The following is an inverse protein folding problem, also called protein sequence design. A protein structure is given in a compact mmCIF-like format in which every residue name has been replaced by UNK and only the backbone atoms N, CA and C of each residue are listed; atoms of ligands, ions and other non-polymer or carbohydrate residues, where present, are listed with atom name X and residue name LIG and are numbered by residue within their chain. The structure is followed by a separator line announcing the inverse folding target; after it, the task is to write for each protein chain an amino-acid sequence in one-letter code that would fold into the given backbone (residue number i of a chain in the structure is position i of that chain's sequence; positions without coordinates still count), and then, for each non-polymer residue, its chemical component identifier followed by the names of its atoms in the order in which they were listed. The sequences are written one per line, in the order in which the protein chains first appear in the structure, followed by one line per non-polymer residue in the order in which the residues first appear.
data_IF_581922460321
#
_entry.id   IF_581922460321
#
_cell.length_a   1.000
_cell.length_b   1.000
_cell.length_c   1.000
_cell.angle_alpha   90.00
_cell.angle_beta   90.00
_cell.angle_gamma   90.00
#
_symmetry.space_group_name_H-M   'P 1'
#
loop_
_entity.id
_entity.type
_entity.pdbx_description
1 polymer ?
#
# COMPACT_ATOMS: atom_id res chain seq x y z
N UNK A 1 61.97 -20.91 16.65
CA UNK A 1 61.72 -19.90 17.16
C UNK A 1 60.20 -19.96 17.73
N UNK A 2 59.73 -19.60 18.47
CA UNK A 2 57.97 -20.09 18.72
C UNK A 2 57.16 -19.16 18.16
N UNK A 3 55.80 -18.92 17.66
CA UNK A 3 55.41 -17.80 17.37
C UNK A 3 54.04 -17.46 17.97
N UNK A 4 54.49 -16.79 18.68
CA UNK A 4 53.29 -16.18 20.27
C UNK A 4 51.71 -15.65 19.16
N UNK A 5 50.98 -17.20 19.37
CA UNK A 5 49.31 -17.03 18.75
C UNK A 5 48.98 -16.25 19.86
N UNK A 6 49.04 -15.00 19.28
CA UNK A 6 47.72 -14.12 20.48
C UNK A 6 46.36 -14.06 20.10
N UNK A 7 45.96 -14.56 21.49
CA UNK A 7 44.77 -15.28 21.44
C UNK A 7 43.34 -14.33 21.60
N UNK A 8 43.28 -14.41 19.97
CA UNK A 8 41.79 -12.85 19.66
C UNK A 8 40.78 -13.44 20.43
N UNK A 9 39.90 -12.88 21.26
CA UNK A 9 38.83 -13.03 21.81
C UNK A 9 37.65 -13.11 21.17
N UNK A 10 36.69 -14.09 21.46
CA UNK A 10 35.57 -14.40 20.92
C UNK A 10 34.68 -13.50 20.66
N UNK A 11 34.41 -13.37 19.74
CA UNK A 11 32.81 -12.67 19.47
C UNK A 11 31.63 -13.35 19.78
N UNK A 12 31.33 -14.53 20.43
CA UNK A 12 30.26 -15.23 20.98
C UNK A 12 30.09 -14.54 22.52
N UNK A 13 28.71 -13.47 22.37
CA UNK A 13 28.37 -13.42 23.48
C UNK A 13 27.66 -14.69 24.67
N UNK A 14 28.17 -14.65 26.04
CA UNK A 14 27.10 -15.72 26.44
C UNK A 14 25.92 -14.89 26.62
N UNK A 15 24.81 -15.60 26.84
CA UNK A 15 22.99 -15.32 27.28
C UNK A 15 23.13 -14.41 28.09
N UNK A 16 24.10 -14.61 29.74
CA UNK A 16 23.59 -13.85 30.72
C UNK A 16 23.95 -12.54 30.60
N UNK A 17 25.51 -12.28 29.42
CA UNK A 17 25.53 -10.75 29.62
C UNK A 17 24.55 -10.20 28.35
N UNK A 18 24.14 -10.96 27.23
CA UNK A 18 22.90 -10.60 26.34
C UNK A 18 21.77 -10.03 26.97
N UNK A 19 21.42 -10.74 28.34
CA UNK A 19 19.97 -10.49 29.04
C UNK A 19 20.47 -9.25 29.91
N UNK A 20 21.76 -9.12 30.70
CA UNK A 20 22.06 -8.02 31.36
C UNK A 20 21.94 -6.88 30.06
N UNK A 21 22.34 -6.97 28.98
CA UNK A 21 22.69 -5.68 28.09
C UNK A 21 21.15 -5.39 28.01
N UNK A 22 20.11 -6.28 27.60
CA UNK A 22 18.42 -5.76 27.51
C UNK A 22 17.80 -4.99 28.81
N UNK A 23 18.11 -5.65 29.67
CA UNK A 23 17.69 -5.15 30.82
C UNK A 23 18.15 -3.70 31.10
N UNK A 24 19.33 -3.98 30.75
CA UNK A 24 20.16 -2.27 30.92
C UNK A 24 19.59 -1.10 29.76
N UNK A 25 19.51 -1.48 28.83
CA UNK A 25 18.53 -0.96 27.75
C UNK A 25 16.87 -0.35 28.09
N UNK A 26 16.42 -1.80 28.43
CA UNK A 26 15.04 -1.39 29.32
C UNK A 26 15.13 -0.07 29.69
N UNK A 27 15.80 -0.33 30.99
CA UNK A 27 15.71 0.66 32.00
C UNK A 27 16.16 2.29 31.87
N UNK A 28 17.32 2.21 31.19
CA UNK A 28 17.63 3.14 30.06
C UNK A 28 16.68 3.94 29.44
N UNK A 29 15.82 3.46 28.77
CA UNK A 29 14.84 3.62 27.95
C UNK A 29 13.30 4.30 28.53
N UNK A 30 13.09 3.79 29.93
CA UNK A 30 12.09 4.08 30.67
C UNK A 30 12.72 5.28 31.20
N UNK A 31 14.20 5.40 32.02
CA UNK A 31 14.95 6.83 32.22
C UNK A 31 14.27 7.52 31.56
N UNK A 32 14.61 7.81 30.52
CA UNK A 32 14.46 8.98 29.19
C UNK A 32 12.89 9.17 28.99
N UNK A 33 11.76 8.07 29.14
CA UNK A 33 10.97 8.28 28.65
C UNK A 33 9.97 8.73 30.39
N UNK A 34 10.52 8.94 31.36
CA UNK A 34 10.20 9.72 32.43
C UNK A 34 10.50 10.87 32.63
N UNK A 35 12.24 11.50 32.06
CA UNK A 35 12.40 12.18 31.80
C UNK A 35 12.01 13.23 30.89
N UNK A 36 11.63 13.06 29.68
CA UNK A 36 11.60 13.61 28.37
C UNK A 36 9.94 13.93 28.82
N UNK A 37 8.48 13.23 29.76
CA UNK A 37 7.53 14.06 30.43
C UNK A 37 7.86 14.70 31.49
N UNK A 38 8.67 14.63 32.40
CA UNK A 38 9.10 16.06 32.94
C UNK A 38 9.35 17.23 32.14
N UNK A 39 10.61 17.02 31.43
CA UNK A 39 10.67 18.24 30.45
C UNK A 39 10.06 18.14 29.21
N UNK A 40 9.08 18.42 28.90
CA UNK A 40 8.62 18.32 27.03
C UNK A 40 8.92 19.22 26.50
N UNK A 41 10.01 19.59 25.85
CA UNK A 41 10.83 20.50 25.25
C UNK A 41 9.97 20.23 23.97
N UNK A 42 8.89 21.16 23.81
CA UNK A 42 8.76 21.38 22.23
C UNK A 42 9.63 21.48 20.51
N UNK A 43 10.06 19.94 20.66
CA UNK A 43 10.97 19.79 19.24
C UNK A 43 10.13 20.93 18.23
N UNK A 44 9.89 22.41 18.05
CA UNK A 44 9.92 23.12 16.93
C UNK A 44 10.79 22.77 16.30
N UNK A 45 10.91 22.19 14.81
CA UNK A 45 11.36 21.87 13.69
C UNK A 45 11.90 23.44 13.58
N UNK A 46 13.13 23.49 13.52
CA UNK A 46 13.37 25.03 12.92
C UNK A 46 13.42 24.99 11.33
N UNK A 47 13.24 25.46 10.32
CA UNK A 47 12.67 25.36 9.17
C UNK A 47 13.87 25.33 8.55
N UNK A 48 14.25 24.78 7.47
CA UNK A 48 15.54 24.25 6.84
C UNK A 48 15.40 25.45 6.17
N UNK A 49 16.58 26.13 6.37
CA UNK A 49 16.86 27.79 5.69
C UNK A 49 17.63 27.39 4.73
N UNK A 50 17.38 28.58 3.39
CA UNK A 50 18.32 27.95 2.24
C UNK A 50 19.80 28.36 2.37
N UNK A 51 21.01 28.20 2.09
CA UNK A 51 22.05 28.42 2.37
C UNK A 51 22.81 29.57 1.35
N UNK A 52 23.60 30.34 2.02
CA UNK A 52 23.31 31.63 1.65
C UNK A 52 25.01 31.35 -0.19
N UNK A 53 25.21 30.44 -0.09
CA UNK A 53 25.92 29.80 -1.63
C UNK A 53 24.61 29.69 -2.57
N UNK A 54 23.83 29.61 -2.80
CA UNK A 54 22.38 29.14 -3.10
C UNK A 54 22.60 30.00 -4.52
N UNK A 55 22.97 29.74 -5.77
CA UNK A 55 22.98 31.32 -6.86
C UNK A 55 21.11 31.61 -7.11
N UNK A 56 20.99 30.59 -7.09
CA UNK A 56 18.86 31.28 -7.01
C UNK A 56 18.28 31.08 -5.89
N UNK A 57 18.76 31.69 -4.81
CA UNK A 57 18.21 32.03 -3.40
C UNK A 57 17.16 33.05 -3.58
N UNK A 58 17.57 34.15 -4.25
CA UNK A 58 16.52 35.04 -4.49
C UNK A 58 14.70 34.52 -5.55
N UNK A 59 15.67 33.91 -6.44
CA UNK A 59 14.44 33.36 -7.36
C UNK A 59 13.33 32.30 -6.83
N UNK A 60 14.10 31.34 -5.61
CA UNK A 60 13.50 30.65 -4.80
C UNK A 60 12.48 31.48 -3.97
N UNK A 61 12.89 32.38 -3.63
CA UNK A 61 12.09 33.36 -2.13
C UNK A 61 11.17 34.34 -3.34
N UNK A 62 11.22 34.54 -4.52
CA UNK A 62 10.05 35.34 -5.13
C UNK A 62 9.21 34.66 -5.47
N UNK A 63 9.40 33.04 -5.89
CA UNK A 63 8.84 32.06 -6.21
C UNK A 63 7.68 31.81 -4.57
N UNK A 64 7.91 31.12 -3.69
CA UNK A 64 7.60 30.60 -2.84
C UNK A 64 6.68 31.98 -2.02
N UNK A 65 6.93 33.42 -2.06
CA UNK A 65 5.98 34.51 -1.88
C UNK A 65 4.90 34.45 -2.63
N UNK A 66 5.12 34.30 -4.12
CA UNK A 66 4.02 34.10 -5.44
C UNK A 66 3.23 33.48 -5.08
N UNK A 67 3.98 32.10 -4.43
CA UNK A 67 3.00 30.58 -4.03
C UNK A 67 1.91 31.02 -2.60
N UNK A 68 2.31 31.67 -1.70
CA UNK A 68 1.59 32.08 -0.25
C UNK A 68 0.63 33.22 -1.10
N UNK A 69 1.08 34.11 -1.42
CA UNK A 69 0.29 35.07 -2.08
C UNK A 69 -1.33 34.48 -2.51
N UNK A 70 -0.95 33.68 -3.99
CA UNK A 70 -1.87 33.13 -5.00
C UNK A 70 -2.42 32.32 -3.61
N UNK A 71 -2.16 31.50 -3.17
CA UNK A 71 -3.15 30.47 -2.04
C UNK A 71 -3.89 31.15 -1.16
N UNK A 72 -3.22 32.35 -0.48
CA UNK A 72 -3.97 33.41 0.22
C UNK A 72 -4.84 34.07 -0.48
N UNK A 73 -4.81 34.50 -1.68
CA UNK A 73 -6.17 34.81 -2.56
C UNK A 73 -7.18 33.85 -2.75
N UNK A 74 -6.82 32.97 -3.27
CA UNK A 74 -7.59 31.33 -3.38
C UNK A 74 -8.79 31.23 -1.96
N UNK A 75 -7.87 31.34 -0.76
CA UNK A 75 -8.70 31.14 0.28
C UNK A 75 -9.48 31.89 0.63
N UNK A 76 -8.83 33.50 0.06
CA UNK A 76 -10.43 34.05 0.33
C UNK A 76 -11.58 34.14 -0.62
N UNK A 77 -11.09 34.01 -1.87
CA UNK A 77 -12.32 34.07 -3.06
C UNK A 77 -12.90 32.72 -2.48
N UNK A 78 -12.56 31.59 -1.66
CA UNK A 78 -12.88 30.49 -1.74
C UNK A 78 -14.26 30.54 -0.25
N UNK A 79 -13.49 31.43 0.51
CA UNK A 79 -14.37 32.39 1.81
C UNK A 79 -15.70 33.03 1.50
N UNK A 80 -15.82 34.03 0.13
CA UNK A 80 -16.20 34.66 -0.23
C UNK A 80 -17.87 33.84 -0.75
N UNK A 81 -17.58 33.08 -2.01
CA UNK A 81 -18.11 32.15 -1.99
C UNK A 81 -18.89 31.33 -1.79
N UNK A 82 -18.55 31.00 -0.78
CA UNK A 82 -19.22 30.52 0.30
C UNK A 82 -19.98 30.99 1.60
N UNK A 83 -19.91 32.14 1.90
CA UNK A 83 -20.66 33.03 2.12
C UNK A 83 -22.01 33.16 1.49
N UNK A 84 -21.15 33.68 -0.42
CA UNK A 84 -23.01 34.20 -0.97
C UNK A 84 -23.55 33.17 -0.87
N UNK A 85 -23.06 31.72 -0.93
CA UNK A 85 -24.06 30.33 -1.36
C UNK A 85 -24.70 30.18 -0.03
N UNK A 86 -23.87 30.88 0.86
CA UNK A 86 -24.97 30.55 2.42
C UNK A 86 -26.10 31.87 2.36
N UNK A 87 -25.62 32.88 1.89
CA UNK A 87 -26.72 33.91 2.28
C UNK A 87 -28.15 33.59 0.95
N UNK A 88 -27.88 33.40 0.02
CA UNK A 88 -28.84 32.27 -1.27
C UNK A 88 -29.72 31.63 -0.38
N UNK A 89 -29.22 30.28 0.10
CA UNK A 89 -29.67 29.21 0.95
C UNK A 89 -30.48 29.42 1.74
N UNK A 90 -30.25 30.85 2.70
CA UNK A 90 -31.03 31.05 3.49
C UNK A 90 -32.13 32.18 3.36
N UNK A 91 -32.23 32.73 1.96
CA UNK A 91 -33.44 33.60 1.38
C UNK A 91 -34.20 32.23 0.60
N UNK A 92 -33.71 31.37 0.16
CA UNK A 92 -34.42 30.22 0.07
C UNK A 92 -35.49 29.65 0.38
N UNK A 93 -34.94 29.57 2.01
CA UNK A 93 -35.67 29.00 3.01
C UNK A 93 -36.59 30.03 3.30
N UNK A 94 -36.49 31.04 3.37
CA UNK A 94 -37.68 32.07 3.83
C UNK A 94 -38.67 31.92 2.86
N UNK A 95 -38.44 31.56 1.80
CA UNK A 95 -39.81 31.91 0.99
C UNK A 95 -40.50 30.36 0.86
N UNK A 96 -40.03 29.11 1.04
CA UNK A 96 -40.98 27.78 1.23
C UNK A 96 -40.90 27.41 2.62
N UNK A 97 -42.23 27.78 3.14
CA UNK A 97 -42.12 26.81 4.67
C UNK A 97 -42.19 25.04 4.15
N UNK A 98 -41.58 24.42 5.25
CA UNK A 98 -41.03 22.86 4.73
C UNK A 98 -41.97 22.20 5.96
N UNK A 99 -42.44 21.34 5.41
CA UNK A 99 -42.42 20.00 5.73
C UNK A 99 -41.77 18.70 6.44
N UNK A 100 -41.95 18.57 7.99
CA UNK A 100 -41.28 17.69 8.80
C UNK A 100 -40.01 16.77 7.95
N UNK A 101 -40.83 15.92 7.21
CA UNK A 101 -40.20 14.55 6.21
C UNK A 101 -39.14 15.72 5.54
N UNK A 102 -39.30 16.61 4.94
CA UNK A 102 -38.43 17.40 4.06
C UNK A 102 -37.00 17.20 4.73
N UNK A 103 -37.33 17.99 5.94
CA UNK A 103 -35.92 18.34 6.89
C UNK A 103 -35.44 16.86 7.39
N UNK A 104 -35.94 15.83 7.17
CA UNK A 104 -35.45 14.63 8.31
C UNK A 104 -34.62 14.28 6.33
N UNK A 105 -35.09 14.14 5.28
CA UNK A 105 -34.62 14.06 4.48
C UNK A 105 -33.63 14.40 3.85
N UNK A 106 -33.35 15.77 4.27
CA UNK A 106 -32.23 16.74 3.95
C UNK A 106 -31.49 16.76 5.02
N UNK A 107 -31.84 16.59 6.30
CA UNK A 107 -30.52 16.51 7.18
C UNK A 107 -29.94 14.78 6.94
N UNK A 108 -30.51 13.67 6.58
CA UNK A 108 -29.57 12.63 6.18
C UNK A 108 -28.94 12.72 4.75
N UNK A 109 -29.84 13.63 4.06
CA UNK A 109 -28.88 13.83 2.50
C UNK A 109 -27.49 14.58 2.96
N UNK A 110 -27.51 15.64 3.93
CA UNK A 110 -26.82 16.53 4.49
C UNK A 110 -25.35 15.68 5.29
N UNK A 111 -25.56 14.60 5.91
CA UNK A 111 -25.31 13.83 6.72
C UNK A 111 -23.82 12.96 5.89
N UNK A 112 -24.70 12.77 5.19
CA UNK A 112 -24.11 11.54 3.98
C UNK A 112 -22.74 12.30 2.93
N UNK A 113 -23.32 13.72 2.69
CA UNK A 113 -22.50 14.77 1.88
C UNK A 113 -21.28 15.13 3.25
N UNK A 114 -21.46 15.43 4.16
CA UNK A 114 -20.74 15.96 5.14
C UNK A 114 -19.26 15.43 5.56
N UNK A 115 -20.22 13.95 5.52
CA UNK A 115 -19.14 12.78 5.74
C UNK A 115 -18.30 12.59 4.77
N UNK A 116 -18.57 12.63 3.56
CA UNK A 116 -17.85 12.30 2.09
C UNK A 116 -17.22 13.49 2.36
N UNK A 117 -17.24 14.96 2.34
CA UNK A 117 -16.60 16.12 2.01
C UNK A 117 -15.41 16.37 3.00
N UNK A 118 -15.70 16.39 4.47
CA UNK A 118 -14.48 16.57 5.16
C UNK A 118 -13.17 16.40 5.32
N UNK A 119 -12.98 16.16 3.92
CA UNK A 119 -11.34 15.36 3.97
C UNK A 119 -10.09 17.03 4.27
N UNK A 120 -10.26 16.85 5.67
CA UNK A 120 -9.62 18.03 5.59
C UNK A 120 -9.00 18.18 7.43
N UNK A 121 -7.80 17.14 7.36
CA UNK A 121 -6.72 17.47 8.67
C UNK A 121 -7.70 16.81 9.64
N UNK A 122 -7.05 15.76 10.35
CA UNK A 122 -7.44 15.23 12.10
C UNK A 122 -8.19 14.45 11.61
N UNK A 123 -8.30 12.91 12.13
CA UNK A 123 -8.70 11.89 13.10
C UNK A 123 -10.20 11.47 12.03
N UNK A 124 -10.22 10.90 11.23
CA UNK A 124 -11.43 10.17 10.75
C UNK A 124 -11.33 8.74 11.43
N UNK A 125 -12.32 8.23 12.05
CA UNK A 125 -12.60 7.01 12.10
C UNK A 125 -13.79 7.06 11.06
N UNK A 126 -13.51 6.25 9.71
CA UNK A 126 -14.24 6.14 8.88
C UNK A 126 -15.61 5.35 9.33
N UNK A 127 -16.64 5.08 9.56
CA UNK A 127 -17.65 4.15 9.59
C UNK A 127 -18.10 3.33 8.53
N UNK A 128 -17.08 1.47 8.44
CA UNK A 128 -17.62 0.57 7.34
C UNK A 128 -18.28 -0.71 8.33
N UNK A 129 -19.19 -1.28 8.12
CA UNK A 129 -19.74 -2.60 8.60
C UNK A 129 -18.33 -3.81 9.26
N UNK A 130 -19.21 -3.96 10.69
CA UNK A 130 -18.86 -5.25 11.06
C UNK A 130 -17.41 -6.22 10.62
N UNK A 131 -16.23 -5.61 10.88
CA UNK A 131 -15.48 -5.99 11.91
C UNK A 131 -14.24 -5.26 12.27
N UNK A 132 -14.22 -4.65 13.58
CA UNK A 132 -13.62 -3.35 13.39
C UNK A 132 -11.98 -3.59 13.64
N UNK A 133 -11.33 -4.88 13.33
CA UNK A 133 -10.10 -5.31 13.21
C UNK A 133 -9.79 -5.47 12.28
N UNK A 134 -10.45 -5.63 11.10
CA UNK A 134 -10.61 -5.86 9.22
C UNK A 134 -10.52 -3.96 9.25
N UNK A 135 -10.97 -3.02 9.47
CA UNK A 135 -10.96 -1.50 9.12
C UNK A 135 -10.15 -1.42 9.38
N UNK A 136 -9.47 -1.17 10.32
CA UNK A 136 -7.83 -0.81 11.04
C UNK A 136 -7.26 -1.47 9.42
N UNK A 137 -7.11 -2.59 9.29
CA UNK A 137 -6.41 -3.22 8.30
C UNK A 137 -5.98 -2.65 7.16
N UNK A 138 -7.17 -2.40 6.34
CA UNK A 138 -7.91 -1.93 5.14
C UNK A 138 -7.60 -0.67 5.26
N UNK A 139 -7.87 0.60 6.07
CA UNK A 139 -7.29 1.85 6.24
C UNK A 139 -5.63 2.03 6.30
N UNK A 140 -4.84 0.98 6.65
CA UNK A 140 -3.59 1.33 6.66
C UNK A 140 -2.98 0.54 5.41
N UNK A 141 -3.35 -0.56 4.69
CA UNK A 141 -2.93 -0.95 3.29
C UNK A 141 -3.37 0.42 2.07
N UNK A 142 -4.49 0.95 2.51
CA UNK A 142 -4.81 1.99 1.38
C UNK A 142 -4.07 3.25 1.75
N UNK A 143 -3.84 3.65 3.16
CA UNK A 143 -2.62 4.28 3.17
C UNK A 143 -1.46 3.92 2.37
N UNK A 144 -0.95 3.10 2.52
CA UNK A 144 0.38 2.65 1.74
C UNK A 144 0.39 2.45 0.54
N UNK A 145 -0.70 2.12 0.30
CA UNK A 145 -1.28 2.77 -1.59
C UNK A 145 -0.83 3.61 -1.71
N UNK A 146 -1.36 4.85 -1.22
CA UNK A 146 -1.66 6.05 -1.91
C UNK A 146 -0.19 6.81 -1.65
N UNK A 147 1.21 5.95 -0.92
CA UNK A 147 2.45 6.38 -1.09
C UNK A 147 2.79 5.92 -2.52
N UNK A 148 2.56 5.17 -2.74
CA UNK A 148 3.33 4.35 -3.80
C UNK A 148 2.61 5.00 -5.31
N UNK A 149 0.93 5.50 -5.14
CA UNK A 149 0.58 6.23 -5.54
C UNK A 149 0.71 7.88 -5.10
N UNK A 150 1.20 9.08 -5.79
CA UNK A 150 2.28 9.99 -5.24
C UNK A 150 3.89 9.89 -5.80
N UNK A 151 3.91 8.84 -5.24
CA UNK A 151 5.76 8.82 -5.66
C UNK A 151 6.07 8.50 -6.64
N UNK A 152 5.26 7.06 -7.18
CA UNK A 152 5.51 6.43 -8.42
C UNK A 152 5.27 7.34 -9.75
N UNK A 153 6.07 6.84 -11.30
CA UNK A 153 5.61 8.26 -11.80
C UNK A 153 4.81 6.81 -12.94
N UNK A 154 5.23 5.43 -13.03
CA UNK A 154 4.47 4.53 -13.46
C UNK A 154 3.66 3.21 -12.64
N UNK A 155 2.71 2.45 -12.68
CA UNK A 155 2.59 1.43 -11.92
C UNK A 155 2.17 0.34 -12.60
N UNK A 156 2.85 -0.54 -11.73
CA UNK A 156 3.05 -2.17 -12.26
C UNK A 156 1.50 -2.80 -11.26
N UNK A 157 0.99 -3.45 -11.31
CA UNK A 157 -0.64 -4.04 -11.14
C UNK A 157 -0.14 -5.64 -11.29
N UNK A 158 0.87 -6.58 -10.77
CA UNK A 158 1.19 -7.85 -10.62
C UNK A 158 -0.13 -8.66 -10.22
N UNK A 159 -0.70 -9.43 -11.12
CA UNK A 159 -1.76 -10.39 -11.45
C UNK A 159 -0.91 -11.81 -11.62
N UNK A 160 -1.83 -12.81 -11.08
CA UNK A 160 -1.73 -13.99 -11.59
C UNK A 160 -2.41 -14.95 -12.73
N UNK A 161 -1.88 -15.42 -13.51
CA UNK A 161 -1.78 -15.73 -14.94
C UNK A 161 -3.41 -16.43 -15.04
N UNK A 162 -3.17 -17.49 -13.99
CA UNK A 162 -4.61 -18.47 -13.68
C UNK A 162 -5.80 -18.40 -13.66
N UNK A 163 -5.71 -17.19 -12.66
CA UNK A 163 -7.21 -16.92 -12.76
C UNK A 163 -6.53 -14.71 -12.50
N UNK A 164 -6.45 -14.22 -14.05
CA UNK A 164 -6.11 -13.03 -14.06
C UNK A 164 -7.48 -12.13 -13.94
N UNK A 165 -8.60 -12.83 -13.73
CA UNK A 165 -9.68 -11.63 -12.88
C UNK A 165 -10.01 -11.59 -12.44
N UNK A 166 -9.90 -13.03 -11.45
CA UNK A 166 -10.24 -12.86 -9.81
C UNK A 166 -9.06 -12.34 -9.03
N UNK A 167 -7.76 -12.17 -9.47
CA UNK A 167 -6.30 -11.15 -9.17
C UNK A 167 -6.08 -9.98 -9.32
N UNK A 168 -7.23 -9.48 -10.36
CA UNK A 168 -7.16 -7.98 -11.18
C UNK A 168 -7.90 -7.43 -9.33
N UNK A 169 -7.32 -5.93 -9.29
CA UNK A 169 -7.92 -5.30 -8.44
C UNK A 169 -8.70 -3.70 -8.87
N UNK A 170 -10.05 -3.47 -9.22
CA UNK A 170 -10.70 -2.36 -10.34
C UNK A 170 -10.42 -1.06 -9.77
N UNK A 171 -10.89 -1.20 -7.86
CA UNK A 171 -10.00 -0.45 -7.44
C UNK A 171 -8.92 0.24 -7.21
N UNK A 172 -7.85 -0.06 -7.76
CA UNK A 172 -6.56 0.55 -7.71
C UNK A 172 -6.87 0.55 -9.31
N UNK A 173 -7.18 0.09 -10.46
CA UNK A 173 -6.87 0.34 -11.90
C UNK A 173 -7.96 1.78 -11.52
N UNK A 174 -8.73 2.15 -10.64
CA UNK A 174 -9.45 3.33 -11.10
C UNK A 174 -8.87 4.65 -10.19
N UNK A 175 -7.95 3.95 -9.04
CA UNK A 175 -7.71 5.31 -8.59
C UNK A 175 -5.57 5.59 -9.33
N UNK A 176 -5.06 4.61 -9.81
CA UNK A 176 -4.18 5.08 -10.74
C UNK A 176 -4.81 5.88 -12.08
N UNK A 177 -5.60 5.82 -12.72
CA UNK A 177 -6.14 6.29 -13.65
C UNK A 177 -6.58 7.95 -13.21
N UNK A 178 -7.33 7.72 -12.15
CA UNK A 178 -7.62 9.23 -11.59
C UNK A 178 -6.08 9.84 -11.41
N UNK A 179 -5.36 9.15 -10.75
CA UNK A 179 -4.13 10.02 -10.67
C UNK A 179 -3.01 10.53 -11.67
N UNK A 180 -3.55 9.97 -12.71
CA UNK A 180 -2.90 10.59 -14.10
C UNK A 180 -1.97 9.48 -14.31
N UNK A 181 -1.26 8.82 -13.71
CA UNK A 181 -0.41 7.75 -13.96
C UNK A 181 -0.49 6.53 -15.01
N UNK A 182 1.01 6.31 -15.19
CA UNK A 182 0.77 4.90 -16.37
C UNK A 182 0.53 3.48 -15.61
N UNK A 183 -0.37 2.93 -15.89
CA UNK A 183 -0.61 1.54 -15.38
C UNK A 183 0.40 0.77 -16.28
N UNK A 184 0.83 -0.79 -15.68
CA UNK A 184 0.74 -1.81 -16.67
C UNK A 184 0.47 -3.46 -16.02
N UNK A 185 -0.14 -3.56 -16.53
CA UNK A 185 -0.56 -5.50 -16.04
C UNK A 185 0.15 -5.96 -16.74
N UNK A 186 1.06 -6.47 -15.25
CA UNK A 186 1.90 -7.89 -15.48
C UNK A 186 1.55 -9.19 -14.91
N UNK A 187 1.00 -10.22 -15.73
CA UNK A 187 0.29 -10.98 -15.76
C UNK A 187 2.00 -12.20 -15.44
N UNK A 188 1.78 -12.94 -13.90
CA UNK A 188 2.81 -13.64 -13.66
C UNK A 188 2.66 -15.16 -13.01
N UNK A 189 3.09 -15.77 -12.63
CA UNK A 189 3.19 -17.33 -13.59
C UNK A 189 2.56 -17.79 -14.72
N UNK A 190 3.08 -16.67 -15.76
CA UNK A 190 2.62 -17.41 -16.87
C UNK A 190 2.69 -19.10 -17.48
N UNK A 191 4.13 -19.52 -16.84
CA UNK A 191 4.34 -20.96 -16.70
C UNK A 191 3.41 -22.16 -16.39
N UNK A 192 2.15 -21.33 -15.42
CA UNK A 192 1.54 -22.48 -14.55
C UNK A 192 0.17 -22.57 -16.08
N UNK A 193 0.29 -21.77 -17.00
CA UNK A 193 -0.96 -21.89 -18.16
C UNK A 193 -0.64 -22.56 -19.46
N UNK A 194 -1.37 -23.12 -20.26
CA UNK A 194 -1.01 -24.08 -21.83
C UNK A 194 -0.33 -22.61 -22.45
N UNK A 195 0.56 -23.10 -22.90
CA UNK A 195 1.28 -22.04 -23.76
C UNK A 195 1.44 -21.58 -25.25
N UNK A 196 -0.18 -21.34 -25.12
CA UNK A 196 -0.59 -20.92 -26.42
C UNK A 196 -0.21 -18.77 -26.47
N UNK A 197 0.16 -18.36 -25.38
CA UNK A 197 0.25 -17.04 -25.48
C UNK A 197 1.41 -16.90 -25.26
N UNK A 198 2.12 -15.59 -26.05
CA UNK A 198 3.45 -15.42 -26.32
C UNK A 198 3.97 -14.31 -24.92
N UNK A 199 4.90 -15.25 -23.88
CA UNK A 199 5.13 -14.51 -22.55
C UNK A 199 6.19 -13.78 -23.10
N UNK A 200 5.89 -12.51 -22.47
CA UNK A 200 6.71 -11.74 -23.20
C UNK A 200 8.17 -11.27 -21.74
N UNK A 201 9.36 -11.68 -21.84
CA UNK A 201 10.13 -11.71 -20.94
C UNK A 201 10.50 -10.44 -20.14
N UNK A 202 11.31 -10.45 -18.99
CA UNK A 202 11.74 -9.40 -17.85
C UNK A 202 12.75 -8.33 -18.89
N UNK A 203 13.27 -8.73 -19.77
CA UNK A 203 14.40 -8.19 -20.46
C UNK A 203 13.36 -7.08 -21.60
N UNK A 204 12.34 -7.43 -21.71
CA UNK A 204 11.36 -6.05 -22.39
C UNK A 204 10.51 -5.70 -21.74
N UNK A 205 10.26 -5.83 -20.64
CA UNK A 205 9.79 -5.36 -19.43
C UNK A 205 10.99 -3.89 -18.84
N UNK A 206 11.64 -4.66 -18.64
CA UNK A 206 12.94 -3.34 -18.39
C UNK A 206 13.44 -2.60 -19.45
N UNK A 207 13.28 -3.38 -20.70
CA UNK A 207 13.16 -2.48 -22.02
C UNK A 207 12.32 -1.16 -22.07
N UNK A 208 11.33 -1.68 -21.74
CA UNK A 208 10.16 -0.23 -21.91
C UNK A 208 9.97 0.75 -21.15
N UNK A 209 10.77 -0.26 -19.77
CA UNK A 209 10.84 1.16 -18.83
C UNK A 209 12.10 2.11 -19.18
N UNK A 210 13.09 1.27 -19.61
CA UNK A 210 14.13 1.87 -20.16
C UNK A 210 13.58 2.90 -21.26
N UNK A 211 13.12 2.71 -21.75
CA UNK A 211 12.44 3.78 -22.95
C UNK A 211 11.68 4.86 -22.65
N UNK A 212 10.64 4.24 -21.61
CA UNK A 212 10.03 5.42 -20.75
C UNK A 212 10.81 6.24 -20.19
N UNK A 213 11.79 6.12 -19.70
CA UNK A 213 12.89 7.17 -19.10
C UNK A 213 12.92 7.78 -20.06
N UNK A 214 13.63 7.71 -21.22
CA UNK A 214 14.30 8.39 -22.70
C UNK A 214 13.09 9.44 -23.00
N UNK A 215 11.81 8.63 -23.36
CA UNK A 215 10.96 9.68 -24.30
C UNK A 215 10.21 11.14 -23.20
N UNK A 216 11.10 11.33 -22.18
CA UNK A 216 10.13 12.09 -21.30
C UNK A 216 11.08 13.74 -20.84
N UNK A 217 12.89 13.54 -21.38
CA UNK A 217 13.17 14.72 -20.64
C UNK A 217 13.44 14.63 -19.47
N UNK A 218 12.42 14.48 -18.62
CA UNK A 218 12.18 14.05 -17.36
C UNK A 218 13.52 13.04 -16.32
N UNK A 219 14.24 13.58 -14.94
CA UNK A 219 14.98 12.52 -14.13
C UNK A 219 15.85 12.13 -15.22
N UNK A 220 16.46 12.05 -14.21
CA UNK A 220 17.75 10.95 -14.35
C UNK A 220 17.47 9.55 -13.81
N UNK A 221 16.45 9.34 -13.04
CA UNK A 221 15.63 8.16 -13.02
C UNK A 221 14.25 8.02 -12.65
N UNK A 222 13.80 7.28 -13.05
CA UNK A 222 11.97 6.56 -13.25
C UNK A 222 11.95 6.57 -11.91
N UNK A 223 10.75 6.20 -11.39
CA UNK A 223 9.91 5.57 -9.81
C UNK A 223 8.91 4.56 -10.65
N UNK A 224 8.96 3.55 -10.22
CA UNK A 224 7.73 2.45 -10.75
C UNK A 224 7.47 1.64 -9.19
N UNK A 225 6.04 2.39 -9.25
CA UNK A 225 5.57 1.21 -8.39
C UNK A 225 4.90 0.00 -8.54
N UNK A 226 5.08 -0.97 -7.66
CA UNK A 226 4.45 -2.36 -7.62
C UNK A 226 3.37 -2.89 -6.80
N UNK A 227 2.18 -3.06 -7.43
CA UNK A 227 1.14 -3.04 -6.57
C UNK A 227 0.35 -4.58 -7.18
N UNK A 228 -0.76 -4.90 -5.94
CA UNK A 228 -1.55 -6.01 -6.49
C UNK A 228 -1.89 -7.03 -5.26
N UNK A 229 -2.47 -7.92 -5.08
CA UNK A 229 -2.49 -8.89 -4.09
C UNK A 229 -1.46 -9.60 -3.02
N UNK A 230 -1.51 -10.37 -2.32
CA UNK A 230 -0.87 -10.83 -1.29
C UNK A 230 -0.14 -12.22 -2.47
N UNK A 231 0.92 -12.82 -1.98
CA UNK A 231 1.37 -13.86 -3.28
C UNK A 231 1.19 -13.91 -4.46
N UNK A 232 1.01 -13.21 -5.10
CA UNK A 232 0.71 -12.88 -6.96
C UNK A 232 2.69 -12.80 -6.99
N UNK A 233 3.26 -12.68 -6.24
CA UNK A 233 4.67 -12.48 -6.39
C UNK A 233 5.28 -11.51 -6.65
N UNK A 234 4.70 -10.15 -6.20
CA UNK A 234 5.57 -8.94 -6.63
C UNK A 234 7.45 -8.91 -6.10
N UNK A 235 7.62 -9.12 -4.89
CA UNK A 235 8.54 -8.98 -4.42
C UNK A 235 9.31 -9.40 -5.10
N UNK A 236 8.94 -10.84 -5.79
CA UNK A 236 9.52 -12.07 -6.32
C UNK A 236 10.04 -11.59 -7.99
N UNK A 237 9.18 -10.90 -8.67
CA UNK A 237 9.38 -10.15 -10.23
C UNK A 237 10.56 -9.18 -9.77
N UNK A 238 10.27 -8.42 -8.40
CA UNK A 238 11.20 -7.15 -8.43
C UNK A 238 12.96 -8.18 -8.06
N UNK A 239 12.77 -8.74 -7.43
CA UNK A 239 14.59 -10.16 -7.22
C UNK A 239 14.76 -10.43 -8.89
N UNK A 240 13.86 -11.31 -9.46
CA UNK A 240 13.79 -11.38 -10.52
C UNK A 240 14.79 -10.52 -11.77
N UNK A 241 13.69 -8.88 -11.66
CA UNK A 241 14.32 -7.94 -12.76
C UNK A 241 15.87 -7.52 -12.08
N UNK A 242 16.40 -7.32 -10.65
CA UNK A 242 17.15 -7.18 -10.21
C UNK A 242 18.81 -7.98 -10.05
N UNK A 243 18.03 -9.29 -10.69
CA UNK A 243 19.05 -10.21 -10.80
C UNK A 243 19.69 -11.22 -9.37
N UNK A 244 18.83 -10.55 -8.70
CA UNK A 244 19.86 -10.80 -6.77
C UNK A 244 18.44 -10.29 -6.00
N UNK A 245 18.49 -10.80 -4.84
CA UNK A 245 17.64 -11.51 -3.59
C UNK A 245 17.92 -9.72 -3.06
N UNK A 246 16.92 -8.82 -3.71
CA UNK A 246 17.14 -7.52 -2.50
C UNK A 246 15.30 -7.64 -1.44
N UNK A 247 14.41 -8.38 -2.08
CA UNK A 247 13.28 -8.43 -1.06
C UNK A 247 13.33 -9.70 -0.43
N UNK A 248 12.74 -9.87 0.63
CA UNK A 248 12.30 -10.40 1.17
C UNK A 248 11.40 -11.27 0.82
N UNK A 249 11.16 -12.96 0.36
CA UNK A 249 10.04 -13.50 -0.36
C UNK A 249 9.49 -14.58 0.52
N UNK A 250 8.17 -15.12 0.34
CA UNK A 250 7.56 -16.11 0.97
C UNK A 250 5.98 -16.44 0.20
N UNK A 251 5.89 -17.74 1.23
CA UNK A 251 4.40 -18.10 0.37
C UNK A 251 3.23 -17.35 1.44
N UNK A 252 3.48 -16.88 2.65
CA UNK A 252 2.70 -16.59 3.53
C UNK A 252 2.38 -15.28 3.13
N UNK A 253 0.64 -14.60 3.42
CA UNK A 253 0.53 -13.17 3.34
C UNK A 253 1.47 -12.76 4.28
N UNK A 254 1.58 -10.86 4.67
CA UNK A 254 1.93 -10.49 5.26
C UNK A 254 3.62 -10.30 5.68
N UNK A 255 4.58 -10.93 4.84
CA UNK A 255 6.11 -10.97 4.50
C UNK A 255 6.38 -9.79 3.60
N UNK A 256 6.30 -8.93 3.05
CA UNK A 256 6.73 -7.66 2.70
C UNK A 256 5.13 -6.62 3.69
N UNK A 257 5.66 -5.91 4.68
CA UNK A 257 4.88 -5.10 5.71
C UNK A 257 5.07 -4.03 5.44
N UNK A 258 5.81 -3.18 4.72
CA UNK A 258 6.37 -1.63 4.26
C UNK A 258 6.83 -1.42 2.96
N UNK A 259 6.64 -0.30 3.06
CA UNK A 259 6.87 0.01 1.14
C UNK A 259 8.32 0.31 1.62
N UNK A 260 9.04 -0.65 0.22
CA UNK A 260 10.79 -0.33 0.40
C UNK A 260 11.45 0.00 -1.43
N UNK A 261 12.17 0.55 -1.39
CA UNK A 261 12.55 1.44 -2.78
C UNK A 261 14.10 0.60 -2.76
N UNK A 262 13.96 -0.61 -3.82
CA UNK A 262 15.29 -1.32 -4.75
C UNK A 262 15.56 -0.38 -6.11
N UNK A 263 16.90 -0.10 -6.21
CA UNK A 263 17.15 0.24 -7.12
C UNK A 263 17.57 -0.76 -7.89
N UNK A 264 17.16 -0.81 -9.13
CA UNK A 264 17.39 -1.83 -10.83
C UNK A 264 18.51 -1.76 -11.27
N UNK A 265 18.46 -0.50 -11.51
CA UNK A 265 19.65 0.49 -12.17
C UNK A 265 19.53 2.00 -12.08
N UNK A 266 20.61 2.65 -12.48
CA UNK A 266 21.21 4.02 -12.64
C UNK A 266 19.33 4.86 -12.80
N UNK A 267 18.87 4.36 -13.79
CA UNK A 267 17.71 4.97 -14.68
C UNK A 267 16.54 4.31 -13.65
N UNK A 268 16.31 3.30 -12.94
CA UNK A 268 15.00 2.79 -12.76
C UNK A 268 15.18 2.43 -11.51
N UNK A 269 14.23 2.88 -10.29
CA UNK A 269 13.84 2.77 -8.83
C UNK A 269 12.49 2.22 -8.84
N UNK A 270 12.59 1.10 -8.08
CA UNK A 270 10.83 0.43 -7.84
C UNK A 270 10.51 0.68 -6.56
N UNK A 271 9.23 0.94 -6.26
CA UNK A 271 8.61 0.20 -4.88
C UNK A 271 8.02 -0.79 -4.59
N UNK A 272 8.35 -1.55 -3.99
CA UNK A 272 7.64 -3.08 -3.52
C UNK A 272 7.10 -2.45 -2.61
N UNK A 273 5.46 -2.73 -2.67
CA UNK A 273 4.72 -2.50 -2.14
C UNK A 273 3.60 -3.88 -1.05
N UNK A 274 3.51 -3.56 0.14
CA UNK A 274 2.12 -4.89 0.88
C UNK A 274 1.41 -4.94 0.27
N UNK A 275 0.83 -6.46 0.19
CA UNK A 275 0.07 -6.81 -0.64
C UNK A 275 -1.31 -6.20 -0.37
N UNK A 276 -1.83 -6.12 -0.87
CA UNK A 276 -3.53 -4.85 -0.52
C UNK A 276 -4.71 -5.75 -0.99
N UNK A 277 -5.37 -6.26 -0.06
CA UNK A 277 -6.75 -6.83 -0.24
C UNK A 277 -7.73 -6.15 -0.21
N UNK A 278 -8.78 -5.83 -0.82
CA UNK A 278 -9.92 -4.82 -1.18
C UNK A 278 -10.83 -6.26 -0.90
N UNK A 279 -11.51 -6.14 0.08
CA UNK A 279 -12.78 -7.11 0.08
C UNK A 279 -13.58 -6.18 -0.51
N UNK A 280 -14.37 -6.36 -1.97
CA UNK A 280 -15.97 -6.26 -2.60
C UNK A 280 -16.91 -6.99 -1.27
N UNK A 281 -17.58 -6.10 -0.77
CA UNK A 281 -18.75 -6.95 -0.07
C UNK A 281 -19.38 -8.19 -0.50
N UNK A 282 -19.11 -8.64 -1.80
CA UNK A 282 -19.72 -9.88 -2.51
C UNK A 282 -18.50 -10.93 -1.93
N UNK A 283 -17.45 -10.54 -1.79
CA UNK A 283 -16.10 -11.93 -1.37
C UNK A 283 -16.05 -12.49 -0.21
N UNK A 284 -16.98 -13.52 -0.41
CA UNK A 284 -17.02 -14.57 0.96
C UNK A 284 -15.16 -15.17 1.10
N UNK A 285 -15.03 -15.21 2.65
CA UNK A 285 -13.61 -15.39 2.86
C UNK A 285 -12.84 -16.67 2.23
N UNK A 286 -13.58 -17.83 1.92
CA UNK A 286 -13.46 -18.58 0.59
C UNK A 286 -12.39 -18.33 -0.40
N UNK A 287 -13.68 -17.02 -0.98
CA UNK A 287 -12.79 -16.62 -2.30
C UNK A 287 -11.46 -15.82 -2.02
N UNK A 288 -11.33 -15.56 -1.15
CA UNK A 288 -10.29 -14.61 -0.92
C UNK A 288 -9.18 -15.74 0.00
N UNK A 289 -9.49 -16.80 0.37
CA UNK A 289 -8.54 -17.99 0.69
C UNK A 289 -8.13 -18.83 -0.42
N UNK A 290 -8.70 -18.85 -1.45
CA UNK A 290 -8.61 -19.47 -2.37
C UNK A 290 -7.95 -18.47 -3.54
N UNK A 291 -7.44 -17.25 -3.45
CA UNK A 291 -6.65 -16.32 -3.95
C UNK A 291 -5.41 -15.84 -3.41
N UNK A 292 -5.25 -16.94 -2.07
CA UNK A 292 -4.18 -16.67 -1.22
C UNK A 292 -3.67 -15.93 -0.68
N UNK A 293 -4.82 -15.03 -0.58
CA UNK A 293 -4.67 -13.65 0.43
C UNK A 293 -4.77 -14.07 2.08
N UNK A 294 -5.14 -14.57 2.29
CA UNK A 294 -5.67 -14.58 3.63
C UNK A 294 -4.19 -15.96 4.34
N UNK A 295 -3.73 -16.50 5.73
CA UNK A 295 -3.03 -17.21 6.13
C UNK A 295 -4.06 -18.69 6.08
N UNK A 296 -3.52 -19.56 5.54
CA UNK A 296 -4.60 -20.45 5.78
C UNK A 296 -5.00 -21.27 7.30
N UNK A 297 -3.86 -21.09 8.06
CA UNK A 297 -3.83 -21.38 9.60
C UNK A 297 -4.77 -20.33 10.32
N UNK A 298 -5.04 -19.10 9.77
CA UNK A 298 -5.95 -18.39 10.82
C UNK A 298 -7.70 -18.37 9.45
N UNK A 299 -8.09 -19.34 8.68
CA UNK A 299 -8.87 -19.39 8.58
C UNK A 299 -10.05 -20.23 9.42
N UNK A 300 -11.16 -19.79 9.93
CA UNK A 300 -12.37 -19.40 10.51
C UNK A 300 -13.54 -20.78 10.17
N UNK A 301 -13.39 -21.17 8.79
CA UNK A 301 -13.73 -22.49 7.97
C UNK A 301 -12.99 -22.86 6.99
N UNK A 302 -12.04 -23.67 7.01
CA UNK A 302 -11.29 -24.14 5.66
C UNK A 302 -12.08 -25.16 5.17
N UNK A 303 -13.47 -25.66 5.33
CA UNK A 303 -14.09 -26.69 4.47
C UNK A 303 -14.73 -26.32 3.47
N UNK A 304 -15.20 -25.10 3.19
CA UNK A 304 -15.62 -24.18 2.40
C UNK A 304 -15.04 -23.91 0.92
N UNK A 305 -13.39 -23.53 1.14
CA UNK A 305 -12.62 -23.33 0.61
C UNK A 305 -11.77 -24.73 0.16
N UNK A 306 -11.81 -25.72 1.02
CA UNK A 306 -11.45 -27.24 0.69
C UNK A 306 -12.45 -27.82 -0.50
N UNK A 307 -13.61 -27.86 0.00
CA UNK A 307 -14.85 -27.99 -1.22
C UNK A 307 -14.48 -27.50 -2.08
N UNK A 308 -14.11 -26.53 -2.61
CA UNK A 308 -14.45 -25.58 -4.03
C UNK A 308 -12.90 -26.15 -4.36
N UNK A 309 -12.04 -27.00 -4.02
CA UNK A 309 -10.89 -26.92 -4.48
C UNK A 309 -11.07 -28.87 -5.12
N UNK A 310 -11.73 -29.22 -4.31
CA UNK A 310 -12.34 -30.36 -4.55
C UNK A 310 -13.51 -30.42 -6.19
N UNK A 311 -13.98 -29.76 -5.77
CA UNK A 311 -15.07 -29.53 -7.11
C UNK A 311 -14.27 -29.57 -8.57
N UNK A 312 -13.52 -28.48 -8.46
CA UNK A 312 -12.71 -28.40 -9.73
C UNK A 312 -11.36 -28.77 -9.93
N UNK A 313 -10.72 -29.80 -9.14
CA UNK A 313 -9.51 -30.61 -9.28
C UNK A 313 -10.14 -31.90 -9.66
N UNK A 314 -9.25 -32.45 -11.07
CA UNK A 314 -9.82 -33.90 -11.59
C UNK A 314 -9.25 -35.13 -9.90
N UNK A 315 -10.88 -35.88 -10.26
CA UNK A 315 -10.98 -37.00 -8.82
C UNK A 315 -9.95 -37.79 -9.12
N UNK A 316 -9.61 -38.39 -10.36
CA UNK A 316 -8.43 -39.32 -10.46
C UNK A 316 -7.16 -38.87 -10.34
N UNK A 317 -6.93 -37.24 -10.29
CA UNK A 317 -5.01 -37.20 -10.22
C UNK A 317 -5.10 -36.73 -8.58
N UNK A 318 -6.49 -36.37 -7.54
CA UNK A 318 -6.29 -36.84 -6.77
C UNK A 318 -5.75 -38.04 -5.47
N UNK A 319 -6.52 -39.01 -6.37
CA UNK A 319 -6.79 -40.32 -5.84
C UNK A 319 -5.44 -41.30 -5.90
N UNK A 320 -4.69 -40.68 -7.33
CA UNK A 320 -3.47 -41.20 -7.43
C UNK A 320 -2.17 -40.11 -7.11
N UNK A 321 -2.44 -38.87 -6.63
CA UNK A 321 -1.31 -38.10 -6.13
C UNK A 321 -1.62 -38.29 -4.78
N UNK A 322 -2.49 -39.06 -3.87
CA UNK A 322 -2.78 -38.83 -2.62
C UNK A 322 -2.79 -40.11 -1.75
N UNK A 323 -2.96 -40.98 -2.93
CA UNK A 323 -3.07 -42.35 -2.33
C UNK A 323 -4.31 -42.90 -1.82
N UNK A 324 -5.89 -41.78 -2.03
CA UNK A 324 -7.27 -41.63 -1.21
C UNK A 324 -8.05 -42.63 -2.17
N UNK A 325 -8.79 -43.40 -1.45
CA UNK A 325 -9.97 -43.97 -1.97
C UNK A 325 -10.99 -43.06 -2.99
N UNK A 326 -11.49 -43.91 -4.07
CA UNK A 326 -12.17 -42.83 -5.26
C UNK A 326 -13.60 -42.66 -4.21
N UNK A 327 -13.44 -41.38 -4.43
CA UNK A 327 -14.61 -40.61 -3.68
C UNK A 327 -15.78 -39.78 -4.59
N UNK A 328 -17.35 -39.36 -4.31
CA UNK A 328 -18.11 -38.95 -5.83
C UNK A 328 -18.32 -37.67 -5.40
N UNK A 329 -18.56 -37.28 -3.49
CA UNK A 329 -18.93 -36.06 -3.35
C UNK A 329 -17.37 -35.65 -3.17
N UNK A 330 -17.51 -34.13 -2.66
CA UNK A 330 -16.68 -33.63 -1.88
C UNK A 330 -16.88 -33.96 -0.41
N UNK A 331 -17.99 -33.67 0.02
CA UNK A 331 -18.67 -33.64 1.51
C UNK A 331 -18.11 -35.73 1.72
N UNK A 332 -18.53 -35.84 2.88
CA UNK A 332 -17.90 -37.27 3.50
C UNK A 332 -18.83 -37.73 3.64
#
# INVERSE_FOLDING_TARGET
MAKFKLKKPSKRQPARLRYKIEKKVREHNRKLKKEAKKNPKSKKNKPIQIPNECPFKEDILKEVEAVKKHKEEERQKRKELAKLEKQKKTEEKKNNPIVMDSLVANAEARGKVHDAFKGGDANNDIEFGKDRQQENSLKTYYREFKKVISEAEVILEVVDARDPLGTRCVQVEEAVRESGKRLVLVLNKADLVPRGSACVGAELLTSLLGNYCRNKGIKTSITVGVVGLPNVGKSSIINSLNRSKACNVGSTPGVTKQMQTVQLDSKIKILDSPGIVFHTGSDNDASVALKNAIRVGSLKDPVTPATAILQRAHKQTLVDLYCVPPFNTPQV
#
